data_IF_570053302876
#
_entry.id   IF_570053302876
#
_cell.length_a   1.000
_cell.length_b   1.000
_cell.length_c   1.000
_cell.angle_alpha   90.00
_cell.angle_beta   90.00
_cell.angle_gamma   90.00
#
_symmetry.space_group_name_H-M   'P 1'
#
loop_
_entity.id
_entity.type
_entity.pdbx_description
1 polymer ?
#
# COMPACT_ATOMS: atom_id res chain seq x y z
N UNK A 1 24.69 21.43 22.80
CA UNK A 1 23.87 21.79 21.65
C UNK A 1 25.00 22.57 20.52
N UNK A 2 25.16 21.96 19.70
CA UNK A 2 26.54 22.39 18.60
C UNK A 2 25.25 23.63 18.18
N UNK A 3 26.19 24.75 18.14
CA UNK A 3 25.61 25.83 17.22
C UNK A 3 26.12 26.17 16.60
N UNK A 4 25.66 26.17 15.01
CA UNK A 4 26.18 26.41 13.49
C UNK A 4 25.70 28.02 13.03
N UNK A 5 26.43 28.77 13.57
CA UNK A 5 26.63 30.06 13.26
C UNK A 5 25.99 30.91 11.97
N UNK A 6 26.75 30.92 10.97
CA UNK A 6 26.79 31.33 9.47
C UNK A 6 26.91 30.35 8.88
N UNK A 7 27.13 29.44 8.49
CA UNK A 7 27.96 28.56 7.38
C UNK A 7 27.25 27.20 7.25
N UNK A 8 25.99 27.47 6.68
CA UNK A 8 24.81 26.18 7.19
C UNK A 8 24.97 26.05 5.54
N UNK A 9 25.04 26.77 4.74
CA UNK A 9 24.93 26.38 3.32
C UNK A 9 25.71 25.50 2.60
N UNK A 10 26.95 26.00 3.45
CA UNK A 10 28.33 24.96 2.92
C UNK A 10 28.32 23.72 3.38
N UNK A 11 28.10 23.89 4.55
CA UNK A 11 27.73 22.44 5.44
C UNK A 11 26.55 21.47 5.08
N UNK A 12 25.44 22.09 4.53
CA UNK A 12 24.54 21.13 4.24
C UNK A 12 23.89 21.27 3.23
N UNK A 13 24.55 22.17 2.23
CA UNK A 13 24.53 21.57 0.82
C UNK A 13 25.34 20.07 0.13
N UNK A 14 24.10 19.49 0.17
CA UNK A 14 24.56 18.37 -0.89
C UNK A 14 24.54 18.49 -2.39
N UNK A 15 25.33 18.49 -2.55
CA UNK A 15 25.35 18.82 -4.36
C UNK A 15 24.93 17.59 -4.78
N UNK A 16 23.84 17.72 -5.69
CA UNK A 16 22.97 17.02 -6.39
C UNK A 16 21.38 16.02 -5.53
N UNK A 17 21.92 16.37 -4.31
CA UNK A 17 20.31 15.86 -3.51
C UNK A 17 18.97 16.30 -4.28
N UNK A 18 18.78 16.88 -5.13
CA UNK A 18 17.58 17.30 -6.00
C UNK A 18 17.62 16.18 -7.24
N UNK A 19 17.04 15.63 -7.79
CA UNK A 19 16.95 14.63 -8.86
C UNK A 19 16.84 16.25 -9.80
N UNK A 20 17.58 15.96 -11.00
CA UNK A 20 18.09 16.24 -12.13
C UNK A 20 16.42 16.13 -12.91
N UNK A 21 16.54 17.08 -13.89
CA UNK A 21 15.12 17.15 -14.88
C UNK A 21 15.59 15.65 -15.66
N UNK A 22 16.17 15.27 -16.06
CA UNK A 22 16.54 13.74 -16.85
C UNK A 22 16.06 12.94 -16.15
N UNK A 23 16.46 12.76 -14.93
CA UNK A 23 15.73 11.73 -13.46
C UNK A 23 14.17 11.97 -13.07
N UNK A 24 13.04 12.66 -13.55
CA UNK A 24 12.41 13.36 -12.99
C UNK A 24 11.51 12.86 -14.22
N UNK A 25 10.03 12.07 -14.15
CA UNK A 25 9.27 11.61 -14.85
C UNK A 25 8.64 13.06 -15.65
N UNK A 26 8.59 12.11 -17.04
CA UNK A 26 8.07 13.48 -18.09
C UNK A 26 6.57 13.47 -17.98
N UNK A 27 6.11 14.37 -17.84
CA UNK A 27 4.39 14.61 -18.15
C UNK A 27 4.77 14.96 -19.54
N UNK A 28 3.59 14.25 -20.06
CA UNK A 28 3.01 14.42 -21.43
C UNK A 28 2.58 15.74 -21.90
N UNK A 29 2.79 16.15 -23.14
CA UNK A 29 2.28 18.00 -23.23
C UNK A 29 1.46 17.86 -24.29
N UNK A 30 1.17 16.25 -25.19
CA UNK A 30 0.26 16.63 -26.34
C UNK A 30 -0.94 15.90 -25.70
N UNK A 31 -1.92 16.25 -26.00
CA UNK A 31 -3.54 15.65 -25.61
C UNK A 31 -3.47 14.79 -25.99
N UNK A 32 -3.32 13.90 -26.80
CA UNK A 32 -3.62 12.69 -27.37
C UNK A 32 -2.47 11.50 -26.79
N UNK A 33 -1.05 12.08 -26.34
CA UNK A 33 -0.37 11.37 -24.95
C UNK A 33 -0.95 11.51 -23.51
N UNK A 34 -1.47 12.53 -23.77
CA UNK A 34 -1.66 12.55 -22.29
C UNK A 34 -3.20 11.92 -22.08
N UNK A 35 -4.10 11.41 -23.04
CA UNK A 35 -5.15 10.54 -23.30
C UNK A 35 -4.86 9.00 -23.15
N UNK A 36 -3.78 8.83 -23.92
CA UNK A 36 -2.93 7.39 -23.96
C UNK A 36 -2.77 7.15 -22.75
N UNK A 37 -1.80 8.15 -22.11
CA UNK A 37 -1.38 7.83 -20.64
C UNK A 37 -2.71 7.99 -19.83
N UNK A 38 -3.49 8.74 -19.68
CA UNK A 38 -5.08 8.26 -18.98
C UNK A 38 -5.81 7.13 -18.79
N UNK A 39 -5.53 6.39 -20.54
CA UNK A 39 -6.15 5.31 -20.42
C UNK A 39 -5.20 4.00 -20.18
N UNK A 40 -3.96 3.90 -20.24
CA UNK A 40 -3.10 3.27 -19.49
C UNK A 40 -3.43 3.14 -18.20
N UNK A 41 -3.41 4.08 -17.37
CA UNK A 41 -3.52 3.89 -15.62
C UNK A 41 -5.00 3.81 -15.80
N UNK A 42 -5.85 3.86 -16.21
CA UNK A 42 -7.77 3.10 -16.03
C UNK A 42 -7.59 1.54 -16.05
N UNK A 43 -6.52 1.62 -17.52
CA UNK A 43 -6.38 -0.03 -17.00
C UNK A 43 -5.59 -0.66 -16.20
N UNK A 44 -4.37 -0.11 -15.78
CA UNK A 44 -3.88 -0.36 -14.51
C UNK A 44 -4.84 -0.61 -13.52
N UNK A 45 -5.25 0.35 -13.35
CA UNK A 45 -6.57 0.50 -11.74
C UNK A 45 -7.14 -0.64 -11.99
N UNK A 46 -8.09 -0.54 -12.96
CA UNK A 46 -9.15 -1.73 -12.99
C UNK A 46 -8.46 -3.07 -12.98
N UNK A 47 -7.26 -3.51 -13.58
CA UNK A 47 -6.58 -4.71 -13.02
C UNK A 47 -5.98 -5.03 -11.40
N UNK A 48 -5.77 -3.98 -11.15
CA UNK A 48 -5.72 -3.72 -9.82
C UNK A 48 -6.85 -4.24 -8.98
N UNK A 49 -7.95 -3.07 -9.20
CA UNK A 49 -9.32 -3.47 -8.48
C UNK A 49 -9.55 -4.93 -8.25
N UNK A 50 -9.39 -5.60 -9.84
CA UNK A 50 -10.06 -7.00 -10.02
C UNK A 50 -9.27 -8.04 -9.01
N UNK A 51 -7.73 -7.50 -9.06
CA UNK A 51 -7.29 -8.62 -8.35
C UNK A 51 -7.59 -8.12 -7.21
N UNK A 52 -7.52 -7.21 -6.40
CA UNK A 52 -8.01 -7.20 -4.82
C UNK A 52 -9.04 -7.54 -4.36
N UNK A 53 -9.93 -7.05 -5.43
CA UNK A 53 -11.43 -8.26 -5.20
C UNK A 53 -11.54 -9.50 -4.86
N UNK A 54 -10.43 -10.09 -5.65
CA UNK A 54 -10.13 -11.63 -6.26
C UNK A 54 -9.32 -12.04 -4.66
N UNK A 55 -8.72 -11.76 -4.24
CA UNK A 55 -7.96 -11.61 -3.35
C UNK A 55 -8.76 -11.37 -1.83
N UNK A 56 -9.46 -10.55 -2.02
CA UNK A 56 -10.48 -10.16 -0.72
C UNK A 56 -11.55 -11.19 -0.27
N UNK A 57 -11.97 -11.92 -1.50
CA UNK A 57 -12.83 -12.95 -1.65
C UNK A 57 -12.02 -14.19 -1.23
N UNK A 58 -11.03 -14.97 -2.03
CA UNK A 58 -10.40 -15.79 -1.32
C UNK A 58 -9.76 -15.63 0.30
N UNK A 59 -9.55 -14.29 0.61
CA UNK A 59 -9.27 -13.93 2.15
C UNK A 59 -10.77 -14.32 3.26
N UNK A 60 -11.65 -14.18 2.53
CA UNK A 60 -12.88 -14.72 3.32
C UNK A 60 -13.00 -15.71 3.52
N UNK A 61 -12.95 -16.63 2.51
CA UNK A 61 -13.13 -17.93 1.99
C UNK A 61 -11.97 -18.76 3.39
N UNK A 62 -11.17 -18.22 3.64
CA UNK A 62 -10.12 -19.20 4.22
C UNK A 62 -9.98 -19.27 5.58
N UNK A 63 -10.73 -17.38 6.07
CA UNK A 63 -11.14 -16.66 7.56
C UNK A 63 -12.17 -17.43 7.77
N UNK A 64 -13.35 -17.49 7.14
CA UNK A 64 -14.47 -18.35 7.28
C UNK A 64 -13.94 -20.15 7.81
N UNK A 65 -13.22 -21.15 7.39
CA UNK A 65 -12.64 -22.57 7.48
C UNK A 65 -12.20 -22.36 8.57
N UNK A 66 -10.91 -21.14 8.93
CA UNK A 66 -10.34 -21.19 10.26
C UNK A 66 -10.85 -20.72 11.14
N UNK A 67 -12.19 -20.37 11.07
CA UNK A 67 -13.35 -19.56 12.72
C UNK A 67 -13.91 -20.89 12.76
N UNK A 68 -14.75 -22.44 11.88
CA UNK A 68 -15.17 -23.26 11.90
C UNK A 68 -14.12 -24.09 12.55
N UNK A 69 -13.22 -24.22 12.35
CA UNK A 69 -11.85 -25.53 12.90
C UNK A 69 -12.27 -25.03 14.67
N UNK A 70 -11.91 -23.69 14.94
CA UNK A 70 -11.59 -22.79 16.13
C UNK A 70 -12.81 -23.30 17.08
N UNK A 71 -14.21 -23.57 16.02
CA UNK A 71 -15.10 -23.06 17.39
C UNK A 71 -15.41 -24.56 17.80
N UNK A 72 -15.17 -25.94 17.46
CA UNK A 72 -15.57 -27.21 17.52
C UNK A 72 -14.28 -27.47 18.55
N UNK A 73 -13.58 -27.37 18.84
CA UNK A 73 -12.46 -27.22 19.98
C UNK A 73 -12.94 -26.92 21.72
N UNK A 74 -13.82 -25.46 21.69
CA UNK A 74 -14.18 -25.29 23.29
C UNK A 74 -15.65 -25.63 23.10
N UNK A 75 -16.23 -27.10 23.52
CA UNK A 75 -17.63 -27.53 23.71
C UNK A 75 -17.40 -28.71 24.76
N UNK A 76 -16.19 -28.37 25.78
CA UNK A 76 -16.29 -29.71 26.81
C UNK A 76 -15.60 -29.52 27.74
N UNK A 77 -16.06 -28.22 28.64
CA UNK A 77 -15.46 -27.54 29.74
C UNK A 77 -17.02 -27.63 30.66
N UNK A 78 -17.11 -28.86 31.43
CA UNK A 78 -18.31 -28.90 31.87
C UNK A 78 -17.99 -28.37 33.40
N UNK A 79 -19.24 -27.59 34.06
CA UNK A 79 -19.24 -27.95 35.29
C UNK A 79 -20.99 -26.78 35.78
N UNK A 80 -21.57 -27.88 36.19
CA UNK A 80 -22.75 -27.94 36.84
C UNK A 80 -23.05 -26.96 38.09
N UNK A 81 -23.52 -26.16 38.12
CA UNK A 81 -23.67 -25.53 39.93
C UNK A 81 -24.96 -25.99 39.88
N UNK A 82 -24.93 -26.60 41.06
CA UNK A 82 -26.11 -27.58 41.78
C UNK A 82 -27.06 -26.49 42.43
N UNK A 83 -28.49 -26.20 42.34
CA UNK A 83 -29.65 -26.17 43.45
C UNK A 83 -29.35 -25.32 44.30
#
# INVERSE_FOLDING_TARGET
MYYFGTNLENRFSVPGFWPTQEQSHKIPYERDEIRAEIERHQRMLRERRTEMQRESERAKEHGHEQGHEQRQGQGQGQEKLPT
#
